data_IF_574606408408
#
_entry.id   IF_574606408408
#
_cell.length_a   1.000
_cell.length_b   1.000
_cell.length_c   1.000
_cell.angle_alpha   90.00
_cell.angle_beta   90.00
_cell.angle_gamma   90.00
#
_symmetry.space_group_name_H-M   'P 1'
#
loop_
_entity.id
_entity.type
_entity.pdbx_description
1 polymer ?
#
# COMPACT_ATOMS: atom_id res chain seq x y z
N UNK A 1 2.31 -15.87 8.83
CA UNK A 1 1.77 -15.08 9.63
C UNK A 1 1.77 -13.60 8.62
N UNK A 2 0.76 -12.72 9.00
CA UNK A 2 0.37 -11.59 8.09
C UNK A 2 1.46 -10.92 8.59
N UNK A 3 2.19 -9.62 7.85
CA UNK A 3 2.98 -8.70 8.51
C UNK A 3 2.05 -7.29 8.62
N UNK A 4 2.20 -6.61 9.57
CA UNK A 4 1.21 -6.10 10.21
C UNK A 4 1.61 -4.62 10.07
N UNK A 5 1.72 -3.52 9.25
CA UNK A 5 2.40 -1.71 9.60
C UNK A 5 1.47 -0.92 9.97
N UNK A 6 2.07 -0.77 11.40
CA UNK A 6 1.54 0.67 11.95
C UNK A 6 1.55 1.80 11.69
N UNK A 7 0.18 2.49 10.92
CA UNK A 7 0.34 3.42 10.65
C UNK A 7 0.78 4.76 11.53
N UNK A 8 1.34 6.19 10.78
CA UNK A 8 2.28 6.72 11.85
C UNK A 8 1.36 8.53 11.37
N UNK A 9 1.40 9.31 12.27
CA UNK A 9 2.00 9.66 13.47
C UNK A 9 1.20 8.58 14.59
N UNK A 10 2.38 8.43 15.41
CA UNK A 10 1.98 7.56 16.50
C UNK A 10 1.87 8.65 17.71
N UNK A 11 1.34 8.99 18.49
CA UNK A 11 0.71 9.29 19.72
C UNK A 11 0.90 8.63 20.84
N UNK A 12 1.05 9.03 21.93
CA UNK A 12 2.57 9.91 22.07
C UNK A 12 3.78 9.29 21.80
N UNK A 13 5.02 10.52 21.35
CA UNK A 13 6.18 9.34 20.97
C UNK A 13 6.77 8.62 22.08
N UNK A 14 6.48 8.38 23.58
CA UNK A 14 6.80 7.80 24.17
C UNK A 14 6.25 6.19 23.54
N UNK A 15 4.99 5.92 23.00
CA UNK A 15 4.40 5.06 22.86
C UNK A 15 5.27 4.69 21.30
N UNK A 16 5.64 5.45 20.65
CA UNK A 16 6.18 5.24 19.66
C UNK A 16 7.96 3.77 19.68
N UNK A 17 8.24 4.56 20.49
CA UNK A 17 9.48 3.92 21.02
C UNK A 17 9.96 2.76 21.82
N UNK A 18 8.60 2.33 22.12
CA UNK A 18 8.32 1.15 23.07
C UNK A 18 7.97 -0.11 21.27
N UNK A 19 8.01 0.41 20.22
CA UNK A 19 7.72 -0.20 19.43
C UNK A 19 8.97 -0.74 18.26
N UNK A 20 10.21 -0.82 18.66
CA UNK A 20 11.15 -1.52 17.97
C UNK A 20 10.90 -2.62 17.68
N UNK A 21 11.46 -2.74 16.72
CA UNK A 21 11.50 -4.34 15.52
C UNK A 21 10.02 -4.43 14.85
N UNK A 22 9.31 -3.53 15.12
CA UNK A 22 7.79 -3.82 14.39
C UNK A 22 7.76 -3.24 12.88
N UNK A 23 7.00 -3.38 12.11
CA UNK A 23 6.52 -2.52 10.79
C UNK A 23 6.05 -1.08 10.41
N UNK A 24 6.01 -0.22 9.83
CA UNK A 24 5.70 0.99 9.86
C UNK A 24 5.02 1.28 8.91
N UNK A 25 3.95 1.85 8.60
CA UNK A 25 3.50 2.38 7.19
C UNK A 25 3.58 4.32 7.53
N UNK A 26 4.79 5.19 6.45
CA UNK A 26 4.85 6.26 6.35
C UNK A 26 4.03 6.66 5.71
N UNK A 27 3.49 7.87 5.77
CA UNK A 27 3.25 8.40 4.89
C UNK A 27 3.37 9.92 3.98
N UNK A 28 4.42 9.81 2.67
CA UNK A 28 4.63 10.89 2.41
C UNK A 28 3.51 12.23 2.81
N UNK A 29 2.49 12.09 3.44
CA UNK A 29 1.42 13.61 3.68
C UNK A 29 2.00 13.68 4.96
N UNK A 30 2.20 12.69 6.13
CA UNK A 30 2.45 13.14 7.11
C UNK A 30 3.42 12.26 7.65
N UNK A 31 5.03 12.64 7.06
CA UNK A 31 6.13 11.74 7.80
C UNK A 31 6.96 12.53 9.41
N UNK A 32 5.82 12.46 9.92
CA UNK A 32 6.37 13.04 11.23
C UNK A 32 6.94 11.98 12.51
N UNK A 33 6.73 11.06 12.02
CA UNK A 33 7.67 9.99 12.83
C UNK A 33 8.93 9.01 12.09
N UNK A 34 8.82 9.77 10.70
CA UNK A 34 10.18 9.23 9.50
C UNK A 34 11.66 8.96 10.45
N UNK A 35 11.82 10.14 11.04
CA UNK A 35 13.30 9.80 11.85
C UNK A 35 13.45 8.58 12.63
N UNK A 36 12.48 8.51 13.63
CA UNK A 36 12.01 7.61 14.64
C UNK A 36 11.69 5.86 14.21
N UNK A 37 10.90 6.36 12.87
CA UNK A 37 10.44 4.61 12.48
C UNK A 37 11.91 3.76 11.70
N UNK A 38 13.05 5.26 11.36
CA UNK A 38 13.86 4.59 10.54
C UNK A 38 14.94 4.48 11.74
N UNK A 39 15.04 4.72 12.68
CA UNK A 39 16.09 3.95 13.66
C UNK A 39 15.29 2.82 14.26
N UNK A 40 14.35 2.40 14.69
CA UNK A 40 13.46 1.44 15.57
C UNK A 40 12.86 0.17 15.05
N UNK A 41 12.61 0.73 13.28
CA UNK A 41 11.46 0.00 12.46
C UNK A 41 12.37 -2.15 11.74
N UNK A 42 11.77 -2.78 11.97
CA UNK A 42 12.20 -3.75 11.24
C UNK A 42 12.10 -3.53 9.30
N UNK A 43 11.13 -3.24 9.07
CA UNK A 43 10.51 -2.32 8.22
C UNK A 43 9.58 -1.19 7.94
N UNK A 44 9.49 -0.80 7.13
CA UNK A 44 8.96 1.13 6.39
C UNK A 44 8.05 0.46 5.11
N UNK A 45 6.81 0.75 5.02
CA UNK A 45 6.44 0.90 4.00
C UNK A 45 6.42 2.30 3.75
N UNK A 46 6.65 3.23 2.86
CA UNK A 46 6.26 4.50 2.35
C UNK A 46 4.98 4.33 1.24
N UNK A 47 3.98 5.32 2.09
CA UNK A 47 2.92 5.71 1.21
C UNK A 47 2.99 6.75 0.85
N UNK A 48 2.34 6.44 -0.53
CA UNK A 48 2.50 7.91 -1.41
C UNK A 48 1.53 8.88 -1.27
N UNK A 49 0.73 8.97 -0.09
CA UNK A 49 -0.19 10.41 0.47
C UNK A 49 -1.88 10.17 -0.61
N UNK A 50 -1.68 9.63 -1.59
CA UNK A 50 -2.75 9.97 -2.52
C UNK A 50 -4.20 10.09 -1.62
N UNK A 51 -4.53 9.01 -0.81
CA UNK A 51 -5.80 9.40 0.30
C UNK A 51 -5.84 10.65 0.38
N UNK A 52 -4.83 10.98 1.32
CA UNK A 52 -4.90 12.10 1.84
C UNK A 52 -4.83 13.38 1.60
N UNK A 53 -4.25 13.78 -0.04
CA UNK A 53 -4.19 14.36 -0.84
C UNK A 53 -5.80 15.03 -1.34
N UNK A 54 -6.40 13.71 -2.09
CA UNK A 54 -7.41 13.26 -2.83
C UNK A 54 -8.61 13.59 -1.57
N UNK A 55 -9.13 13.34 -0.08
CA UNK A 55 -9.87 13.80 0.40
C UNK A 55 -9.57 15.52 1.20
N UNK A 56 -8.92 15.92 0.38
CA UNK A 56 -7.89 17.28 1.21
C UNK A 56 -7.47 17.42 2.28
N UNK A 57 -7.40 16.46 2.83
CA UNK A 57 -6.33 16.48 3.99
C UNK A 57 -5.17 16.96 5.00
N UNK A 58 -4.62 16.49 3.15
CA UNK A 58 -3.44 17.39 3.79
C UNK A 58 -3.17 18.23 1.77
N UNK A 59 -2.52 19.21 1.46
CA UNK A 59 -2.12 20.01 0.70
C UNK A 59 -0.99 19.10 -0.14
N UNK A 60 -0.88 19.55 -1.23
CA UNK A 60 0.54 18.51 -2.18
C UNK A 60 1.70 19.35 -1.63
N UNK A 61 2.37 18.60 -1.29
CA UNK A 61 3.68 19.22 -1.27
C UNK A 61 4.63 19.78 -2.78
N UNK A 62 5.86 20.68 -2.46
CA UNK A 62 6.37 20.89 -3.66
C UNK A 62 7.29 20.09 -4.07
N UNK A 63 7.65 19.15 -3.38
CA UNK A 63 8.84 18.47 -3.98
C UNK A 63 8.22 16.86 -4.32
N UNK A 64 8.32 16.64 -5.20
CA UNK A 64 7.77 15.35 -6.07
C UNK A 64 7.94 13.98 -4.65
N UNK A 65 6.94 12.93 -4.96
CA UNK A 65 7.30 12.08 -4.18
C UNK A 65 8.16 10.95 -4.28
N UNK A 66 8.80 10.56 -5.65
CA UNK A 66 9.48 10.20 -6.15
C UNK A 66 11.10 10.22 -6.30
N UNK A 67 10.93 11.78 -5.95
CA UNK A 67 12.07 12.35 -5.46
C UNK A 67 12.58 12.27 -3.93
N UNK A 68 11.42 12.47 -3.00
CA UNK A 68 11.31 12.67 -1.27
C UNK A 68 11.81 10.93 -1.14
N UNK A 69 11.33 10.09 -1.93
CA UNK A 69 11.57 8.82 -1.15
C UNK A 69 12.48 8.11 -2.12
N UNK A 70 13.62 9.05 -2.39
CA UNK A 70 15.33 8.54 -3.11
C UNK A 70 15.73 8.39 -2.08
N UNK A 71 15.79 9.42 -1.08
CA UNK A 71 16.50 9.19 0.34
C UNK A 71 16.60 7.87 1.50
N UNK A 72 15.58 7.12 1.02
CA UNK A 72 14.73 5.92 2.05
C UNK A 72 14.67 4.81 1.82
N UNK A 73 14.74 4.48 0.24
CA UNK A 73 13.91 3.52 -0.60
C UNK A 73 15.19 2.43 -0.37
N UNK A 74 15.76 1.87 0.28
CA UNK A 74 16.42 0.57 0.35
C UNK A 74 15.40 -0.91 1.29
N UNK A 75 16.01 -1.31 0.58
CA UNK A 75 15.79 -3.12 1.65
C UNK A 75 16.33 -2.88 2.93
N UNK A 76 15.32 -3.09 3.82
CA UNK A 76 13.93 -3.76 4.29
C UNK A 76 12.84 -2.44 3.27
N UNK A 77 12.91 -1.78 3.64
CA UNK A 77 11.70 -0.62 3.10
C UNK A 77 11.27 -0.95 1.69
N UNK A 78 10.29 -0.36 1.46
CA UNK A 78 9.12 -0.65 0.08
C UNK A 78 8.49 0.84 -0.05
N UNK A 79 7.98 1.10 -1.24
CA UNK A 79 6.97 2.29 -1.58
C UNK A 79 6.00 2.17 -2.31
N UNK A 80 5.12 2.22 -1.37
CA UNK A 80 3.90 2.35 -3.07
C UNK A 80 3.77 3.52 -4.18
N UNK A 81 3.55 3.04 -5.22
CA UNK A 81 3.82 3.56 -6.18
C UNK A 81 2.98 4.65 -6.32
N UNK A 82 2.97 6.02 -7.00
CA UNK A 82 1.87 6.71 -6.88
C UNK A 82 0.59 6.23 -8.05
N UNK A 83 -0.80 7.03 -7.11
CA UNK A 83 -1.47 6.22 -7.74
C UNK A 83 -2.84 7.47 -8.16
N UNK A 84 -4.03 7.68 -8.59
CA UNK A 84 -4.65 8.31 -9.16
C UNK A 84 -5.95 7.84 -8.23
N UNK A 85 -6.41 8.39 -7.18
CA UNK A 85 -8.07 7.48 -6.60
C UNK A 85 -8.56 7.77 -7.68
N UNK A 86 -9.96 7.48 -8.02
CA UNK A 86 -10.96 7.70 -9.16
C UNK A 86 -10.54 7.74 -10.72
N UNK A 87 -9.05 7.26 -10.91
CA UNK A 87 -8.63 7.60 -11.92
C UNK A 87 -8.75 6.26 -12.74
N UNK A 88 -8.94 6.54 -14.17
CA UNK A 88 -8.76 5.35 -15.05
C UNK A 88 -7.32 4.54 -14.72
N UNK A 89 -7.58 3.36 -16.02
CA UNK A 89 -6.70 2.25 -15.41
C UNK A 89 -5.15 2.88 -15.92
N UNK A 90 -5.75 3.17 -17.46
CA UNK A 90 -4.55 4.45 -18.28
C UNK A 90 -3.76 5.21 -17.28
N UNK A 91 -4.42 6.27 -16.72
CA UNK A 91 -3.97 7.67 -15.84
C UNK A 91 -3.41 6.68 -14.50
N UNK A 92 -3.69 5.39 -14.21
CA UNK A 92 -2.89 4.85 -13.12
C UNK A 92 -1.63 4.15 -13.45
N UNK A 93 -2.23 3.64 -15.02
CA UNK A 93 -0.51 3.19 -15.64
C UNK A 93 0.30 3.97 -16.35
N UNK A 94 -0.37 5.39 -16.95
CA UNK A 94 0.88 6.55 -16.85
C UNK A 94 1.65 6.67 -15.54
N UNK A 95 1.40 6.61 -14.39
CA UNK A 95 1.96 6.79 -13.28
C UNK A 95 2.63 5.89 -13.30
N UNK A 96 2.91 4.66 -13.26
CA UNK A 96 3.61 3.77 -13.24
C UNK A 96 4.50 3.52 -14.40
N UNK A 97 4.40 3.88 -15.40
CA UNK A 97 5.18 4.39 -16.22
C UNK A 97 6.42 5.50 -15.82
N UNK A 98 6.03 6.25 -15.15
CA UNK A 98 7.19 7.30 -14.31
C UNK A 98 7.53 7.07 -13.59
N UNK A 99 7.69 5.97 -12.97
CA UNK A 99 8.07 5.65 -11.39
C UNK A 99 9.30 4.49 -11.94
N UNK A 100 10.42 5.11 -11.71
CA UNK A 100 11.79 4.30 -12.14
C UNK A 100 12.20 4.16 -11.10
N UNK A 101 12.22 3.77 -9.99
CA UNK A 101 12.48 3.31 -9.10
C UNK A 101 12.51 1.55 -8.55
N UNK A 102 13.37 0.29 -8.22
CA UNK A 102 13.38 -0.95 -8.57
C UNK A 102 11.77 -1.30 -8.40
N UNK A 103 11.64 -2.23 -8.91
CA UNK A 103 10.24 -3.51 -8.94
C UNK A 103 10.13 -3.98 -7.32
N UNK A 104 11.38 -4.56 -7.39
CA UNK A 104 11.64 -5.32 -6.25
C UNK A 104 11.45 -3.96 -4.94
N UNK A 105 11.33 -3.13 -4.73
CA UNK A 105 11.44 -2.21 -3.73
C UNK A 105 9.95 -1.49 -3.77
N UNK A 106 9.27 -1.62 -4.73
CA UNK A 106 7.69 -1.03 -5.72
C UNK A 106 7.16 -1.76 -5.09
N UNK A 107 5.27 -1.28 -4.61
CA UNK A 107 4.30 -1.63 -5.47
C UNK A 107 2.77 -0.91 -5.76
N UNK A 108 2.73 -1.40 -7.21
CA UNK A 108 1.62 -0.66 -7.48
C UNK A 108 0.23 -1.04 -6.48
N UNK A 109 -0.58 0.22 -6.96
CA UNK A 109 -1.75 0.26 -6.29
C UNK A 109 -2.40 -0.82 -7.36
N UNK A 110 -4.08 -1.66 -6.92
CA UNK A 110 -5.17 -1.64 -8.04
C UNK A 110 -5.92 -1.78 -7.05
N UNK A 111 -7.14 -0.82 -7.67
CA UNK A 111 -8.22 -0.63 -6.68
C UNK A 111 -9.29 -1.42 -7.71
N UNK A 112 -10.23 -1.81 -6.03
CA UNK A 112 -10.99 -2.77 -6.05
C UNK A 112 -12.12 -2.82 -7.48
N UNK A 113 -12.69 -1.38 -7.80
CA UNK A 113 -13.06 -1.36 -8.87
C UNK A 113 -12.84 -1.16 -10.19
N UNK A 114 -11.60 -1.58 -10.31
CA UNK A 114 -11.00 -1.62 -11.66
C UNK A 114 -10.78 -3.50 -12.15
N UNK A 115 -10.41 -3.87 -13.39
CA UNK A 115 -10.76 -4.65 -13.60
C UNK A 115 -9.89 -6.06 -13.19
N UNK A 116 -10.56 -7.28 -12.83
CA UNK A 116 -9.46 -8.35 -12.32
C UNK A 116 -8.32 -8.30 -13.45
N UNK A 117 -8.29 -8.58 -14.79
CA UNK A 117 -7.12 -8.44 -15.77
C UNK A 117 -6.46 -7.55 -15.72
N UNK A 118 -6.08 -6.17 -15.17
CA UNK A 118 -5.81 -5.46 -14.57
C UNK A 118 -4.26 -5.49 -13.45
N UNK A 119 -5.57 -6.64 -12.16
CA UNK A 119 -4.78 -7.18 -11.62
C UNK A 119 -3.76 -8.22 -11.91
N UNK A 120 -4.18 -9.28 -12.43
CA UNK A 120 -3.06 -10.02 -13.08
C UNK A 120 -2.29 -9.46 -13.47
N UNK A 121 -2.51 -8.53 -14.69
CA UNK A 121 -1.19 -7.77 -15.11
C UNK A 121 -0.08 -7.10 -14.04
N UNK A 122 -0.67 -6.58 -13.04
CA UNK A 122 0.07 -5.46 -11.92
C UNK A 122 0.42 -6.82 -11.40
N UNK A 123 0.36 -8.23 -11.17
CA UNK A 123 1.16 -9.29 -10.43
C UNK A 123 2.38 -9.99 -11.34
N UNK A 124 1.46 -9.88 -12.74
CA UNK A 124 2.73 -10.56 -13.38
C UNK A 124 4.40 -9.81 -13.54
N UNK A 125 4.03 -8.73 -13.39
CA UNK A 125 5.22 -7.52 -13.51
C UNK A 125 5.72 -6.94 -12.28
N UNK A 126 5.22 -7.37 -10.88
CA UNK A 126 5.36 -6.65 -9.93
C UNK A 126 5.45 -7.72 -8.19
N UNK A 127 6.56 -8.11 -7.66
CA UNK A 127 6.08 -9.54 -6.99
C UNK A 127 5.41 -8.82 -5.77
N UNK A 128 5.00 -7.80 -5.48
CA UNK A 128 3.94 -6.87 -4.55
C UNK A 128 3.00 -6.24 -5.46
N UNK A 129 1.76 -6.36 -5.23
CA UNK A 129 0.32 -5.13 -5.60
C UNK A 129 -0.09 -5.00 -3.95
N UNK A 130 -0.51 -3.75 -4.00
CA UNK A 130 -1.42 -3.19 -2.71
C UNK A 130 -2.60 -3.22 -3.64
N UNK A 131 -3.52 -3.64 -2.59
CA UNK A 131 -5.03 -3.68 -2.91
C UNK A 131 -5.80 -2.00 -2.20
N UNK A 132 -6.45 -1.37 -2.88
CA UNK A 132 -7.06 0.16 -2.90
C UNK A 132 -8.76 -0.04 -2.75
N UNK A 133 -9.26 -0.24 -1.30
CA UNK A 133 -10.71 0.04 -1.52
C UNK A 133 -11.45 0.71 -2.08
N UNK A 134 -11.88 1.13 -3.10
CA UNK A 134 -12.51 2.44 -4.22
C UNK A 134 -13.96 1.82 -4.85
N UNK A 135 -14.25 2.91 -5.45
CA UNK A 135 -15.72 2.41 -5.59
C UNK A 135 -16.86 1.98 -5.17
N UNK A 136 -17.57 1.12 -5.61
CA UNK A 136 -18.53 0.89 -5.34
C UNK A 136 -17.85 -0.43 -4.25
N UNK A 137 -16.83 -0.55 -4.01
CA UNK A 137 -16.02 -1.50 -2.98
C UNK A 137 -15.39 -1.04 -1.74
N UNK A 138 -15.28 0.33 -1.79
CA UNK A 138 -14.91 1.71 -0.75
C UNK A 138 -14.89 1.09 0.64
N UNK A 139 -16.02 0.60 1.04
CA UNK A 139 -16.35 -0.30 2.80
C UNK A 139 -15.78 -1.37 3.16
N UNK A 140 -14.38 -1.45 3.63
CA UNK A 140 -13.60 -2.70 4.00
C UNK A 140 -14.99 -3.49 4.83
N UNK A 141 -14.72 -5.30 4.53
CA UNK A 141 -15.43 -5.81 4.92
C UNK A 141 -17.09 -6.02 4.96
N UNK A 142 -17.42 -4.75 3.61
CA UNK A 142 -18.83 -5.22 3.31
C UNK A 142 -18.91 -6.43 2.74
N UNK A 143 -20.12 -6.67 2.37
CA UNK A 143 -20.51 -8.12 1.40
C UNK A 143 -20.33 -7.75 -0.15
N UNK A 144 -20.35 -6.46 -0.40
CA UNK A 144 -19.87 -6.11 -1.72
C UNK A 144 -18.04 -6.55 -1.99
N UNK A 145 -17.47 -5.84 -0.87
CA UNK A 145 -16.11 -5.84 -0.79
C UNK A 145 -15.58 -7.55 -0.61
N UNK A 146 -16.08 -8.10 0.49
CA UNK A 146 -16.08 -9.50 0.67
C UNK A 146 -15.71 -10.48 -0.28
N UNK A 147 -17.20 -10.06 -1.45
CA UNK A 147 -17.64 -11.05 -2.62
C UNK A 147 -16.20 -10.61 -3.85
N UNK A 148 -15.71 -9.00 -3.94
CA UNK A 148 -14.99 -8.79 -4.84
C UNK A 148 -13.26 -9.18 -4.46
N UNK A 149 -13.28 -9.42 -3.13
CA UNK A 149 -11.78 -9.53 -2.98
C UNK A 149 -11.86 -11.26 -2.97
N UNK A 150 -12.84 -12.11 -2.50
CA UNK A 150 -13.08 -13.19 -3.00
C UNK A 150 -12.83 -13.98 -4.56
N UNK A 151 -13.33 -12.48 -5.53
CA UNK A 151 -12.93 -13.08 -6.97
C UNK A 151 -11.19 -12.74 -7.33
N UNK A 152 -11.09 -11.86 -6.84
CA UNK A 152 -9.23 -11.59 -6.14
C UNK A 152 -8.27 -12.33 -6.40
N UNK A 153 -8.89 -13.06 -5.21
CA UNK A 153 -7.78 -13.88 -4.83
C UNK A 153 -8.15 -15.28 -5.55
N UNK A 154 -9.24 -15.48 -5.82
CA UNK A 154 -9.65 -16.55 -6.97
C UNK A 154 -8.53 -16.64 -8.50
N UNK A 155 -8.90 -15.51 -8.71
CA UNK A 155 -8.18 -14.85 -9.72
C UNK A 155 -6.65 -15.20 -9.90
N UNK A 156 -6.10 -14.85 -9.01
CA UNK A 156 -4.77 -14.77 -8.65
C UNK A 156 -4.27 -16.33 -8.63
N UNK A 157 -5.33 -16.77 -7.40
CA UNK A 157 -5.02 -18.58 -7.27
C UNK A 157 -4.47 -19.55 -8.32
N UNK A 158 -5.02 -18.96 -9.67
CA UNK A 158 -6.03 -19.58 -10.79
C UNK A 158 -4.03 -19.66 -11.42
N UNK A 159 -3.34 -18.48 -11.52
CA UNK A 159 -2.18 -17.89 -12.15
C UNK A 159 -0.99 -18.30 -11.96
N UNK A 160 -1.13 -17.80 -10.59
CA UNK A 160 0.70 -18.03 -9.71
C UNK A 160 0.23 -19.31 -8.33
N UNK A 161 1.37 -19.42 -8.63
CA UNK A 161 1.62 -20.84 -7.43
C UNK A 161 3.04 -20.30 -6.48
N UNK A 162 3.75 -19.96 -5.84
CA UNK A 162 2.83 -19.14 -4.54
C UNK A 162 2.35 -18.07 -5.58
N UNK A 163 0.97 -17.73 -4.31
CA UNK A 163 0.80 -16.37 -4.75
C UNK A 163 1.46 -15.07 -4.36
N UNK A 164 1.16 -14.15 -5.51
CA UNK A 164 2.07 -12.84 -5.16
C UNK A 164 2.14 -12.27 -3.51
N UNK A 165 3.10 -11.41 -3.62
CA UNK A 165 2.59 -10.63 -1.96
C UNK A 165 1.61 -9.62 -2.29
N UNK A 166 0.99 -9.97 -1.60
CA UNK A 166 -1.05 -8.50 -1.82
C UNK A 166 -0.83 -8.37 -0.17
N UNK A 167 -1.02 -6.65 -0.48
CA UNK A 167 -1.01 -5.58 0.89
C UNK A 167 -2.63 -5.41 0.29
N UNK A 168 -3.23 -5.33 1.85
CA UNK A 168 -4.05 -4.77 1.88
C UNK A 168 -3.96 -3.41 2.46
N UNK A 169 -3.85 -2.29 1.61
CA UNK A 169 -4.51 -0.38 2.51
C UNK A 169 -5.88 -0.85 3.19
N UNK A 170 -5.13 -0.08 4.49
CA UNK A 170 -6.27 0.49 5.04
C UNK A 170 -7.03 -0.88 6.16
N UNK A 171 -6.70 -1.83 5.87
CA UNK A 171 -7.51 -3.07 5.51
C UNK A 171 -6.63 -3.81 6.82
N UNK A 172 -5.69 -3.84 8.06
CA UNK A 172 -5.06 -3.92 9.50
C UNK A 172 -5.87 -4.85 9.83
N UNK A 173 -7.19 -4.30 10.29
CA UNK A 173 -8.54 -4.73 11.35
C UNK A 173 -9.10 -6.19 10.82
N UNK A 174 -9.17 -6.45 9.49
CA UNK A 174 -9.96 -7.28 8.61
C UNK A 174 -8.73 -8.38 7.98
N UNK A 175 -7.50 -8.19 7.61
CA UNK A 175 -6.69 -8.84 6.80
C UNK A 175 -6.31 -10.28 7.89
N UNK A 176 -6.23 -11.10 6.92
CA UNK A 176 -6.09 -12.05 7.65
C UNK A 176 -6.57 -13.07 8.16
N UNK A 177 -7.71 -12.81 8.30
CA UNK A 177 -9.02 -13.34 9.16
C UNK A 177 -9.41 -14.36 8.41
N UNK A 178 -9.52 -14.32 7.04
CA UNK A 178 -10.17 -15.17 5.57
C UNK A 178 -9.43 -15.19 4.31
N UNK A 179 -8.47 -14.28 3.87
CA UNK A 179 -7.54 -14.13 3.04
C UNK A 179 -6.23 -14.29 3.29
N UNK A 180 -5.76 -14.58 2.39
CA UNK A 180 -4.07 -14.78 2.28
C UNK A 180 -3.48 -13.49 1.90
N UNK A 181 -3.81 -12.08 2.65
CA UNK A 181 -3.15 -11.24 2.45
C UNK A 181 -1.61 -11.15 3.05
N UNK A 182 -0.57 -11.02 2.51
CA UNK A 182 0.85 -10.97 2.93
C UNK A 182 0.88 -9.84 3.92
N UNK A 183 0.44 -9.24 3.87
CA UNK A 183 0.83 -8.08 4.95
C UNK A 183 -0.44 -6.83 4.89
N UNK A 184 -0.82 -5.74 5.51
CA UNK A 184 -1.72 -4.89 5.90
C UNK A 184 -1.37 -3.92 6.71
N UNK A 185 -1.60 -2.67 6.32
CA UNK A 185 -1.72 -1.19 7.59
C UNK A 185 -2.81 -0.79 7.97
N UNK A 186 -2.42 0.21 9.05
CA UNK A 186 -4.08 0.62 9.86
C UNK A 186 -4.00 1.94 9.73
N UNK A 187 -3.82 2.99 8.41
CA UNK A 187 -3.85 4.24 8.12
C UNK A 187 -4.83 4.59 8.04
#
# INVERSE_FOLDING_TARGET
DMIHYHGTPITPNTQLATMAGKNFCVSYARPDNLKTCLAIAQSIMFDNGAYSIFTGAVKAKDEPFHIWIEQYLAHPHWAVIPDQIDGSVEDNIALINEWHHQDSLSAPVWHLNEPIEHLLFLADNWGRVCFGSSGEYWEIGSVAWCFRVDKAFNALAKRFNPLPWIHMMRGLSLAGQHWPFASADST
#
